data_IF_749250297902
#
_entry.id   IF_749250297902
#
_cell.length_a   1.000
_cell.length_b   1.000
_cell.length_c   1.000
_cell.angle_alpha   90.00
_cell.angle_beta   90.00
_cell.angle_gamma   90.00
#
_symmetry.space_group_name_H-M   'P 1'
#
loop_
_entity.id
_entity.type
_entity.pdbx_description
1 polymer ?
#
# COMPACT_ATOMS: atom_id res chain seq x y z
N UNK A 1 -37.54 -9.52 12.28
CA UNK A 1 -37.92 -10.53 11.15
C UNK A 1 -37.99 -11.50 11.73
N UNK A 2 -39.05 -12.69 10.95
CA UNK A 2 -39.80 -13.47 11.35
C UNK A 2 -38.79 -15.07 11.25
N UNK A 3 -38.55 -16.06 11.94
CA UNK A 3 -37.67 -16.79 11.44
C UNK A 3 -37.53 -17.96 10.51
N UNK A 4 -38.53 -18.13 9.60
CA UNK A 4 -39.02 -18.25 8.09
C UNK A 4 -38.56 -16.96 7.44
N UNK A 5 -38.61 -16.14 7.43
CA UNK A 5 -38.19 -15.05 6.65
C UNK A 5 -36.33 -14.82 6.47
N UNK A 6 -35.70 -14.97 7.67
CA UNK A 6 -34.31 -15.01 7.52
C UNK A 6 -33.98 -16.30 6.51
N UNK A 7 -34.52 -17.43 7.13
CA UNK A 7 -34.01 -18.26 6.35
C UNK A 7 -34.20 -18.33 4.86
N UNK A 8 -35.19 -18.14 4.19
CA UNK A 8 -35.26 -17.67 2.81
C UNK A 8 -34.59 -17.16 2.19
N UNK A 9 -34.47 -15.91 3.29
CA UNK A 9 -33.29 -14.72 2.66
C UNK A 9 -31.97 -15.10 2.25
N UNK A 10 -31.82 -16.37 3.63
CA UNK A 10 -30.17 -16.51 3.72
C UNK A 10 -30.27 -18.07 2.65
N UNK A 11 -31.16 -18.49 2.08
CA UNK A 11 -31.52 -19.73 1.00
C UNK A 11 -30.92 -18.61 -0.40
N UNK A 12 -31.76 -17.77 -0.78
CA UNK A 12 -31.86 -16.65 -2.17
C UNK A 12 -30.66 -16.30 -1.78
N UNK A 13 -30.00 -15.74 -0.72
CA UNK A 13 -28.40 -14.88 -0.88
C UNK A 13 -27.61 -15.78 -1.24
N UNK A 14 -27.35 -17.02 -1.14
CA UNK A 14 -26.41 -17.67 -1.60
C UNK A 14 -25.00 -18.28 -0.96
N UNK A 15 -24.86 -17.73 -0.03
CA UNK A 15 -23.62 -17.93 0.99
C UNK A 15 -22.57 -16.50 0.31
N UNK A 16 -23.32 -15.51 -0.46
CA UNK A 16 -22.02 -13.79 -0.89
C UNK A 16 -21.86 -13.38 0.39
N UNK A 17 -20.47 -12.72 0.80
CA UNK A 17 -20.03 -12.02 1.42
C UNK A 17 -20.85 -10.89 1.88
N UNK A 18 -20.73 -10.41 2.78
CA UNK A 18 -21.86 -9.71 3.29
C UNK A 18 -21.02 -8.17 4.62
N UNK A 19 -21.53 -6.90 3.80
CA UNK A 19 -20.82 -6.07 4.91
C UNK A 19 -21.58 -5.39 5.98
N UNK A 20 -22.58 -6.86 6.21
CA UNK A 20 -23.86 -6.12 7.30
C UNK A 20 -24.30 -4.97 7.55
N UNK A 21 -24.48 -3.89 6.87
CA UNK A 21 -25.32 -2.55 7.07
C UNK A 21 -25.83 -2.50 8.10
N UNK A 22 -27.29 -3.56 8.17
CA UNK A 22 -27.97 -3.34 8.81
C UNK A 22 -28.59 -4.76 9.66
N UNK A 23 -29.11 -4.21 10.80
CA UNK A 23 -29.73 -5.23 11.63
C UNK A 23 -31.32 -5.31 12.05
N UNK A 24 -31.22 -6.07 12.13
CA UNK A 24 -33.00 -6.17 12.83
C UNK A 24 -33.01 -7.25 13.88
N UNK A 25 -34.12 -7.22 15.03
CA UNK A 25 -33.64 -8.54 15.92
C UNK A 25 -34.75 -9.82 14.96
N UNK A 26 -34.28 -10.84 15.41
CA UNK A 26 -34.61 -12.24 15.07
C UNK A 26 -35.97 -12.31 15.99
N UNK A 27 -36.70 -12.73 15.28
CA UNK A 27 -38.33 -13.40 16.41
C UNK A 27 -39.07 -14.35 16.10
N UNK A 28 -39.24 -15.47 16.83
CA UNK A 28 -39.31 -17.09 17.27
C UNK A 28 -40.80 -16.90 17.85
N UNK A 29 -41.54 -17.39 16.86
CA UNK A 29 -43.27 -18.03 17.57
C UNK A 29 -43.40 -16.53 18.45
N UNK A 30 -43.82 -15.34 17.86
CA UNK A 30 -43.98 -13.97 18.11
C UNK A 30 -43.38 -13.57 19.40
N UNK A 31 -41.68 -14.27 19.81
CA UNK A 31 -41.15 -13.61 20.56
C UNK A 31 -39.79 -13.24 20.30
N UNK A 32 -38.86 -12.44 20.77
CA UNK A 32 -37.71 -11.62 20.52
C UNK A 32 -36.98 -13.08 20.85
N UNK A 33 -36.02 -13.74 19.74
CA UNK A 33 -34.84 -14.69 20.72
C UNK A 33 -33.69 -13.93 21.21
N UNK A 34 -33.90 -12.43 21.21
CA UNK A 34 -32.20 -12.05 21.38
C UNK A 34 -31.08 -11.64 20.31
N UNK A 35 -30.87 -12.65 19.60
CA UNK A 35 -30.41 -13.04 18.60
C UNK A 35 -30.58 -11.54 17.05
N UNK A 36 -29.45 -11.18 16.57
CA UNK A 36 -29.68 -10.11 15.44
C UNK A 36 -29.63 -10.56 13.98
N UNK A 37 -30.57 -10.26 12.71
CA UNK A 37 -30.09 -10.43 11.63
C UNK A 37 -29.86 -9.43 10.94
N UNK A 38 -29.07 -9.95 9.99
CA UNK A 38 -28.75 -9.07 8.74
C UNK A 38 -30.02 -8.95 7.58
N UNK A 39 -30.55 -7.56 7.61
CA UNK A 39 -31.49 -7.17 6.46
C UNK A 39 -31.20 -7.86 4.91
N UNK A 40 -29.75 -7.69 4.84
CA UNK A 40 -29.40 -8.12 3.80
C UNK A 40 -29.24 -9.49 3.18
N UNK A 41 -28.58 -10.45 3.72
CA UNK A 41 -27.97 -11.84 3.82
C UNK A 41 -28.52 -12.83 4.74
N UNK A 42 -29.67 -13.00 5.71
CA UNK A 42 -30.33 -13.63 7.11
C UNK A 42 -28.97 -14.06 7.42
N UNK A 43 -27.86 -13.87 8.00
CA UNK A 43 -26.86 -13.92 8.88
C UNK A 43 -27.53 -13.77 10.27
N UNK A 44 -27.59 -14.61 11.11
CA UNK A 44 -27.80 -14.16 12.12
C UNK A 44 -26.46 -14.59 13.64
N UNK A 45 -26.91 -12.82 14.00
CA UNK A 45 -25.64 -12.88 14.90
C UNK A 45 -25.83 -12.40 16.05
N UNK A 46 -24.93 -12.59 17.17
CA UNK A 46 -25.28 -12.77 18.87
C UNK A 46 -24.83 -11.12 18.82
N UNK A 47 -25.75 -10.43 19.91
CA UNK A 47 -24.97 -8.88 20.42
C UNK A 47 -23.67 -8.85 20.57
N UNK A 48 -23.10 -9.72 20.95
CA UNK A 48 -21.45 -9.91 21.25
C UNK A 48 -20.54 -9.33 19.79
N UNK A 49 -21.35 -10.17 19.07
CA UNK A 49 -20.62 -10.30 17.44
C UNK A 49 -20.93 -8.87 16.62
N UNK A 50 -22.09 -8.46 16.73
CA UNK A 50 -22.57 -7.07 16.52
C UNK A 50 -22.00 -6.17 17.07
N UNK A 51 -21.85 -5.82 18.38
CA UNK A 51 -20.93 -4.84 19.00
C UNK A 51 -19.40 -4.96 18.66
N UNK A 52 -18.85 -6.47 18.60
CA UNK A 52 -17.50 -6.49 17.52
C UNK A 52 -17.23 -6.13 16.32
N UNK A 53 -18.09 -5.87 15.45
CA UNK A 53 -18.14 -5.88 13.98
C UNK A 53 -18.47 -4.20 14.13
N UNK A 54 -19.36 -3.82 14.79
CA UNK A 54 -19.52 -2.55 14.75
C UNK A 54 -18.27 -1.52 14.95
N UNK A 55 -17.76 -2.27 16.31
CA UNK A 55 -16.00 -1.76 16.21
C UNK A 55 -15.11 -1.51 15.48
N UNK A 56 -14.82 -3.10 14.75
CA UNK A 56 -14.01 -3.27 14.12
C UNK A 56 -14.68 -2.23 13.18
N UNK A 57 -15.49 -1.85 12.22
CA UNK A 57 -15.95 -0.90 11.10
C UNK A 57 -15.30 0.75 11.43
N UNK A 58 -15.93 0.74 12.82
CA UNK A 58 -15.60 2.22 13.52
C UNK A 58 -14.37 2.40 13.89
N UNK A 59 -13.29 2.04 13.88
CA UNK A 59 -11.84 2.25 14.42
C UNK A 59 -11.28 3.11 13.98
N UNK A 60 -11.01 4.11 14.90
CA UNK A 60 -10.11 5.75 14.26
C UNK A 60 -8.63 5.33 13.65
N UNK A 61 -8.27 3.95 14.18
CA UNK A 61 -7.46 3.85 13.27
C UNK A 61 -7.37 3.44 11.83
N UNK A 62 -8.32 2.35 11.10
CA UNK A 62 -8.66 2.20 10.25
C UNK A 62 -8.90 3.41 9.33
N UNK A 63 -9.43 4.67 9.96
CA UNK A 63 -9.85 5.41 9.11
C UNK A 63 -8.67 6.36 9.00
N UNK A 64 -8.17 6.67 9.61
CA UNK A 64 -5.97 7.06 9.89
C UNK A 64 -5.15 6.53 8.93
N UNK A 65 -5.51 4.95 8.90
CA UNK A 65 -4.51 4.09 7.97
C UNK A 65 -5.32 4.15 6.80
N UNK A 66 -6.18 4.87 6.36
CA UNK A 66 -6.55 5.31 5.11
C UNK A 66 -6.07 6.44 4.59
N UNK A 67 -6.06 7.36 5.48
CA UNK A 67 -5.50 8.58 4.64
C UNK A 67 -4.21 8.61 4.73
N UNK A 68 -3.23 7.75 5.04
CA UNK A 68 -1.92 7.55 5.31
C UNK A 68 -1.26 6.95 3.84
N UNK A 69 -2.30 5.74 3.40
CA UNK A 69 -1.98 5.22 2.16
C UNK A 69 -2.32 6.05 1.23
N UNK A 70 -3.53 6.84 0.97
CA UNK A 70 -3.39 7.77 0.71
C UNK A 70 -2.46 9.05 0.14
N UNK A 71 -1.84 9.51 1.38
CA UNK A 71 -0.86 10.41 1.17
C UNK A 71 0.44 9.67 0.57
N UNK A 72 0.88 8.25 0.99
CA UNK A 72 1.92 7.20 0.54
C UNK A 72 1.73 7.08 -0.93
N UNK A 73 0.64 6.76 -1.43
CA UNK A 73 0.59 6.91 -2.75
C UNK A 73 0.83 8.38 -3.95
N UNK A 74 0.41 9.15 -3.47
CA UNK A 74 1.13 10.43 -3.73
C UNK A 74 2.31 10.83 -4.02
N UNK A 75 2.98 10.53 -2.64
CA UNK A 75 4.53 10.47 -2.69
C UNK A 75 5.16 9.84 -3.74
N UNK A 76 4.87 8.45 -4.04
CA UNK A 76 5.56 7.53 -4.72
C UNK A 76 5.18 8.01 -6.07
N UNK A 77 3.74 8.10 -6.73
CA UNK A 77 3.97 9.04 -7.85
C UNK A 77 4.93 10.46 -7.77
N UNK A 78 5.10 10.80 -6.66
CA UNK A 78 5.69 12.55 -7.31
C UNK A 78 7.50 11.80 -7.02
N UNK A 79 7.77 11.10 -6.42
CA UNK A 79 9.08 10.46 -6.37
C UNK A 79 9.46 9.76 -8.06
N UNK A 80 8.27 8.75 -8.36
CA UNK A 80 8.11 8.57 -9.95
C UNK A 80 8.47 9.32 -11.32
N UNK A 81 7.44 10.21 -11.09
CA UNK A 81 7.81 11.67 -11.46
C UNK A 81 9.21 12.40 -11.93
N UNK A 82 9.74 12.78 -10.23
CA UNK A 82 10.79 12.80 -10.05
C UNK A 82 12.28 12.06 -10.75
N UNK A 83 12.25 10.86 -10.35
CA UNK A 83 12.80 9.54 -11.44
C UNK A 83 13.23 9.78 -12.49
N UNK A 84 12.00 9.82 -12.99
CA UNK A 84 12.23 10.30 -14.82
C UNK A 84 12.49 11.08 -15.63
N UNK A 85 12.26 12.67 -14.62
CA UNK A 85 13.32 13.66 -15.10
C UNK A 85 14.72 14.02 -14.69
N UNK A 86 14.72 12.97 -13.89
CA UNK A 86 16.39 12.25 -13.40
C UNK A 86 17.23 11.48 -14.28
N UNK A 87 16.22 10.63 -14.63
CA UNK A 87 17.27 9.50 -15.44
C UNK A 87 17.60 9.68 -16.89
N UNK A 88 17.09 10.97 -17.50
CA UNK A 88 17.64 11.43 -18.69
C UNK A 88 19.25 11.99 -18.52
N UNK A 89 19.55 13.15 -16.97
CA UNK A 89 20.25 13.86 -16.63
C UNK A 89 21.36 12.54 -16.29
N UNK A 90 21.11 11.62 -15.80
CA UNK A 90 21.86 10.59 -15.16
C UNK A 90 22.51 9.76 -16.69
N UNK A 91 21.79 9.66 -17.51
CA UNK A 91 22.33 9.37 -18.79
C UNK A 91 23.43 10.41 -19.22
N UNK A 92 23.14 11.51 -19.35
CA UNK A 92 23.74 12.78 -20.24
C UNK A 92 25.17 13.30 -19.24
N UNK A 93 25.40 13.14 -17.71
CA UNK A 93 26.01 12.87 -16.94
C UNK A 93 26.80 11.39 -16.69
N UNK A 94 27.42 11.10 -18.22
CA UNK A 94 28.00 9.97 -18.61
C UNK A 94 28.88 9.77 -17.52
N UNK A 95 29.01 9.01 -16.31
CA UNK A 95 29.75 8.68 -15.34
C UNK A 95 30.84 9.70 -15.42
N UNK A 96 31.28 10.96 -15.22
CA UNK A 96 32.62 11.61 -14.57
C UNK A 96 32.15 12.11 -13.40
N UNK A 97 32.27 11.15 -12.52
CA UNK A 97 32.79 11.33 -10.98
C UNK A 97 33.67 12.05 -10.76
N UNK A 98 33.81 12.53 -9.44
CA UNK A 98 35.20 13.79 -9.08
C UNK A 98 36.33 12.43 -8.78
N UNK A 99 36.12 10.62 -9.19
CA UNK A 99 36.99 9.99 -9.14
C UNK A 99 37.32 9.98 -10.52
N UNK A 100 36.51 9.79 -11.76
CA UNK A 100 37.31 9.79 -13.15
C UNK A 100 37.87 11.00 -13.54
N UNK A 101 37.44 12.38 -12.82
CA UNK A 101 38.22 13.56 -13.48
C UNK A 101 39.99 13.17 -12.51
N UNK A 102 40.02 12.73 -11.36
CA UNK A 102 41.12 12.74 -10.59
C UNK A 102 41.69 11.47 -11.17
N UNK A 103 41.24 10.40 -11.64
CA UNK A 103 41.94 9.35 -12.58
C UNK A 103 42.25 9.56 -13.78
N UNK A 104 41.90 10.48 -14.64
CA UNK A 104 42.30 11.40 -15.37
C UNK A 104 43.48 12.40 -15.84
N UNK A 105 43.30 13.00 -14.59
CA UNK A 105 44.99 14.27 -13.83
C UNK A 105 45.78 12.85 -13.95
N UNK A 106 45.50 12.29 -12.84
CA UNK A 106 46.50 11.35 -12.91
C UNK A 106 47.60 10.20 -13.79
N UNK A 107 46.82 9.82 -14.90
CA UNK A 107 47.45 9.03 -16.25
C UNK A 107 47.70 10.36 -16.77
N UNK A 108 47.63 11.74 -16.45
CA UNK A 108 48.48 13.13 -17.46
C UNK A 108 50.23 13.27 -17.00
N UNK A 109 49.82 12.97 -15.25
CA UNK A 109 51.38 13.22 -14.66
C UNK A 109 52.32 12.30 -15.16
N UNK A 110 51.64 10.65 -15.29
CA UNK A 110 52.26 9.45 -14.94
C UNK A 110 52.73 10.04 -16.50
N UNK A 111 52.18 10.14 -18.02
CA UNK A 111 52.43 10.61 -19.07
C UNK A 111 53.65 11.08 -19.40
N UNK A 112 53.85 12.60 -18.00
CA UNK A 112 54.57 13.45 -18.38
C UNK A 112 55.67 12.89 -17.45
N UNK A 113 55.92 12.07 -16.58
CA UNK A 113 56.84 11.08 -15.96
C UNK A 113 57.76 10.22 -16.63
N UNK A 114 56.81 9.62 -17.21
CA UNK A 114 57.80 8.95 -18.64
C UNK A 114 58.43 9.82 -19.64
N UNK A 115 57.79 10.88 -20.12
CA UNK A 115 58.97 11.64 -21.08
C UNK A 115 59.78 12.27 -20.34
N UNK A 116 60.04 12.54 -19.19
CA UNK A 116 61.08 13.18 -18.32
C UNK A 116 61.94 11.88 -18.00
N UNK A 117 61.45 10.75 -17.94
CA UNK A 117 62.26 9.47 -17.53
C UNK A 117 62.91 9.14 -18.91
N UNK A 118 62.25 9.57 -20.07
CA UNK A 118 62.63 9.09 -21.50
C UNK A 118 64.01 10.10 -22.09
N UNK A 119 63.88 11.47 -21.49
CA UNK A 119 64.25 12.65 -21.92
C UNK A 119 66.10 12.69 -20.75
N UNK A 120 65.60 11.66 -19.80
CA UNK A 120 67.02 11.75 -18.63
C UNK A 120 67.89 10.55 -19.22
N UNK A 121 67.11 9.00 -19.70
CA UNK A 121 68.15 7.73 -19.73
C UNK A 121 68.78 8.16 -21.44
N UNK A 122 68.41 8.95 -22.43
CA UNK A 122 68.78 9.43 -23.85
C UNK A 122 70.32 9.91 -23.92
N UNK A 123 70.83 10.69 -22.94
CA UNK A 123 72.00 11.44 -23.04
C UNK A 123 73.28 10.87 -21.85
#
# INVERSE_FOLDING_TARGET
>A
MEYEEVKALREAWGGKPCDHPDFTDEILFGSKTGDFVCTQCGGSFTKREKDSMNRAGASPKISQLTEQNKILKERIDQINSRKDKLEPMASEAGGHTLLDSLLLQQQGVIALLDELIESTEGG
#
